data_IF_230601056520
#
_entry.id   IF_230601056520
#
_cell.length_a   1.000
_cell.length_b   1.000
_cell.length_c   1.000
_cell.angle_alpha   90.00
_cell.angle_beta   90.00
_cell.angle_gamma   90.00
#
_symmetry.space_group_name_H-M   'P 1'
#
loop_
_entity.id
_entity.type
_entity.pdbx_description
1 polymer ?
#
# COMPACT_ATOMS: atom_id res chain seq x y z
N UNK A 1 -35.64 -8.06 -3.96
CA UNK A 1 -35.32 -6.51 -4.37
C UNK A 1 -35.09 -5.79 -2.86
N UNK A 2 -33.73 -5.61 -2.55
CA UNK A 2 -33.50 -5.23 -1.15
C UNK A 2 -34.08 -3.17 -1.11
N UNK A 3 -34.74 -2.80 -0.45
CA UNK A 3 -34.87 -1.27 -0.18
C UNK A 3 -34.76 -0.86 0.92
N UNK A 4 -33.18 -0.51 1.46
CA UNK A 4 -32.45 0.00 2.60
C UNK A 4 -31.06 -0.03 2.76
N UNK A 5 -30.43 1.11 2.92
CA UNK A 5 -28.96 0.89 3.01
C UNK A 5 -28.65 0.56 4.30
N UNK A 6 -29.18 0.04 5.42
CA UNK A 6 -28.63 -0.11 6.39
C UNK A 6 -28.64 -1.56 7.48
N UNK A 7 -28.69 -2.46 6.49
CA UNK A 7 -28.45 -4.12 6.64
C UNK A 7 -27.71 -4.64 7.46
N UNK A 8 -27.35 -4.18 8.91
CA UNK A 8 -25.83 -4.56 9.93
C UNK A 8 -25.80 -3.48 10.82
N UNK A 9 -26.60 -2.11 10.83
CA UNK A 9 -26.38 -1.54 11.93
C UNK A 9 -27.15 -1.61 13.03
N UNK A 10 -26.80 -1.78 14.25
CA UNK A 10 -27.30 -1.73 15.66
C UNK A 10 -28.13 -0.14 15.80
N UNK A 11 -29.48 -0.25 15.64
CA UNK A 11 -30.49 0.47 15.36
C UNK A 11 -31.38 1.56 14.12
N UNK A 12 -30.98 0.36 13.56
CA UNK A 12 -31.59 0.37 12.05
C UNK A 12 -33.05 -0.36 11.99
N UNK A 13 -34.31 0.21 12.14
CA UNK A 13 -35.11 -0.83 12.30
C UNK A 13 -35.80 -0.87 10.22
N UNK A 14 -35.30 -1.55 9.98
CA UNK A 14 -35.38 -2.62 8.24
C UNK A 14 -35.42 -3.81 8.43
N UNK A 15 -36.29 -4.80 8.24
CA UNK A 15 -36.32 -5.83 8.01
C UNK A 15 -35.79 -6.55 6.69
N UNK A 16 -34.24 -6.62 6.62
CA UNK A 16 -33.70 -7.58 6.16
C UNK A 16 -34.75 -9.01 5.45
N UNK A 17 -35.25 -9.19 4.15
CA UNK A 17 -35.94 -10.44 3.96
C UNK A 17 -35.37 -11.18 3.74
N UNK A 18 -34.10 -11.10 3.66
CA UNK A 18 -33.01 -12.55 3.12
C UNK A 18 -31.70 -12.37 4.14
N UNK A 19 -31.54 -12.10 5.19
CA UNK A 19 -30.65 -11.82 5.86
C UNK A 19 -28.78 -12.54 5.62
N UNK A 20 -29.01 -13.68 4.54
CA UNK A 20 -27.56 -13.83 4.13
C UNK A 20 -27.39 -13.46 2.93
N UNK A 21 -28.32 -13.22 2.32
CA UNK A 21 -27.90 -11.88 0.49
C UNK A 21 -27.42 -10.66 1.56
N UNK A 22 -28.07 -9.85 2.69
CA UNK A 22 -27.51 -8.44 3.23
C UNK A 22 -25.69 -9.41 4.04
N UNK A 23 -25.46 -10.43 4.33
CA UNK A 23 -24.42 -10.23 4.77
C UNK A 23 -23.25 -10.22 3.31
N UNK A 24 -24.00 -11.48 2.67
CA UNK A 24 -22.83 -11.50 1.56
C UNK A 24 -22.42 -10.87 0.46
N UNK A 25 -23.46 -9.40 0.66
CA UNK A 25 -23.48 -8.15 -0.12
C UNK A 25 -22.61 -7.28 0.51
N UNK A 26 -22.30 -7.20 1.81
CA UNK A 26 -20.99 -6.56 3.03
C UNK A 26 -19.89 -7.31 3.07
N UNK A 27 -19.91 -8.58 3.00
CA UNK A 27 -18.34 -9.21 2.70
C UNK A 27 -17.79 -8.77 0.96
N UNK A 28 -19.02 -9.13 0.15
CA UNK A 28 -18.64 -8.78 -1.31
C UNK A 28 -18.08 -7.36 -1.29
N UNK A 29 -18.86 -5.76 -1.01
CA UNK A 29 -18.52 -4.56 -0.35
C UNK A 29 -16.85 -4.37 -0.04
N UNK A 30 -17.11 -4.91 0.88
CA UNK A 30 -15.87 -5.46 1.78
C UNK A 30 -14.46 -5.83 0.72
N UNK A 31 -14.83 -6.86 0.14
CA UNK A 31 -13.82 -7.53 -0.70
C UNK A 31 -13.59 -6.07 -1.76
N UNK A 32 -14.38 -5.65 -3.00
CA UNK A 32 -14.49 -4.65 -3.71
C UNK A 32 -13.72 -3.63 -3.11
N UNK A 33 -13.60 -3.10 -1.66
CA UNK A 33 -13.10 -2.15 -1.16
C UNK A 33 -11.66 -2.27 -0.71
N UNK A 34 -11.01 -3.69 -0.31
CA UNK A 34 -10.20 -3.97 -0.19
C UNK A 34 -9.49 -4.24 -1.56
N UNK A 35 -10.33 -4.52 -2.37
CA UNK A 35 -9.03 -4.70 -3.93
C UNK A 35 -8.98 -2.90 -4.51
N UNK A 36 -10.04 -1.99 -4.50
CA UNK A 36 -10.03 -0.89 -4.16
C UNK A 36 -8.80 -0.09 -3.87
N UNK A 37 -8.66 -0.77 -2.33
CA UNK A 37 -7.03 0.03 -1.46
C UNK A 37 -6.24 0.02 -1.97
N UNK A 38 -5.82 -1.96 -2.25
CA UNK A 38 -5.14 -2.33 -2.90
C UNK A 38 -4.67 -1.87 -4.07
N UNK A 39 -5.60 -1.69 -5.27
CA UNK A 39 -5.22 -1.17 -6.75
C UNK A 39 -4.87 0.59 -6.09
N UNK A 40 -5.08 1.52 -5.08
CA UNK A 40 -4.68 2.55 -5.15
C UNK A 40 -3.37 2.52 -4.11
N UNK A 41 -3.01 1.86 -3.46
CA UNK A 41 -1.40 1.50 -2.88
C UNK A 41 -0.44 0.84 -4.09
N UNK A 42 -1.32 0.24 -5.23
CA UNK A 42 0.08 -0.36 -5.95
C UNK A 42 0.19 0.59 -7.24
N UNK A 43 -0.83 1.30 -7.53
CA UNK A 43 -0.64 2.58 -8.16
C UNK A 43 0.40 3.57 -7.61
N UNK A 44 0.17 4.02 -6.42
CA UNK A 44 0.89 4.39 -5.66
C UNK A 44 2.34 4.40 -5.34
N UNK A 45 2.68 3.31 -5.76
CA UNK A 45 4.27 2.73 -5.39
C UNK A 45 4.60 2.47 -6.63
N UNK A 46 4.02 2.53 -8.00
CA UNK A 46 4.09 2.32 -9.36
C UNK A 46 4.86 3.59 -9.54
N UNK A 47 4.05 4.78 -9.31
CA UNK A 47 4.29 6.12 -9.68
C UNK A 47 5.62 6.87 -9.08
N UNK A 48 5.84 5.99 -7.87
CA UNK A 48 6.62 6.64 -6.67
C UNK A 48 8.19 6.68 -6.89
N UNK A 49 8.90 5.91 -8.30
CA UNK A 49 9.96 5.65 -8.49
C UNK A 49 10.87 5.90 -7.80
N UNK A 50 10.57 5.09 -6.46
CA UNK A 50 11.89 4.90 -5.46
C UNK A 50 13.26 4.65 -6.08
N UNK A 51 13.93 4.69 -5.23
CA UNK A 51 15.02 4.35 -5.40
C UNK A 51 15.96 3.26 -4.60
N UNK A 52 16.62 2.30 -5.48
CA UNK A 52 17.41 1.25 -4.33
C UNK A 52 18.30 1.53 -3.41
N UNK A 53 17.96 1.06 -1.79
CA UNK A 53 18.77 1.92 -1.17
C UNK A 53 20.28 1.25 -0.89
N UNK A 54 20.49 0.30 -1.72
CA UNK A 54 21.40 -0.52 -1.87
C UNK A 54 22.59 -0.22 -2.70
N UNK A 55 21.76 0.60 -3.51
CA UNK A 55 22.56 1.57 -4.73
C UNK A 55 22.62 2.88 -4.06
N UNK A 56 21.77 3.54 -3.38
CA UNK A 56 22.24 4.89 -3.53
C UNK A 56 23.17 4.86 -1.93
N UNK A 57 23.37 3.65 -1.09
CA UNK A 57 24.65 4.04 0.08
C UNK A 57 25.56 3.49 -1.14
N UNK A 58 25.34 3.19 -2.44
CA UNK A 58 27.15 3.40 -3.39
C UNK A 58 27.14 4.45 -3.82
N UNK A 59 26.57 5.25 -4.15
CA UNK A 59 26.02 6.63 -4.58
C UNK A 59 25.28 6.95 -6.13
N UNK A 60 25.16 5.81 -6.55
CA UNK A 60 24.29 5.58 -7.99
C UNK A 60 22.44 5.52 -7.33
N UNK A 61 22.06 6.56 -8.12
CA UNK A 61 20.76 6.51 -8.02
C UNK A 61 19.40 5.22 -9.56
N UNK A 62 19.31 4.22 -8.11
CA UNK A 62 19.21 3.35 -9.40
C UNK A 62 17.39 3.20 -9.16
N UNK A 63 16.43 2.96 -9.83
CA UNK A 63 15.25 3.05 -9.91
C UNK A 63 14.26 1.87 -9.50
N UNK A 64 13.73 1.69 -8.39
CA UNK A 64 13.26 -0.03 -7.90
C UNK A 64 12.22 -0.21 -9.49
N UNK A 65 12.04 -1.37 -9.14
CA UNK A 65 10.81 -1.74 -10.54
C UNK A 65 10.23 -2.35 -9.51
N UNK A 66 8.53 -2.16 -9.27
CA UNK A 66 7.12 -2.53 -8.95
C UNK A 66 6.60 -3.96 -9.28
N UNK A 67 6.10 -4.51 -9.05
CA UNK A 67 5.07 -5.60 -9.74
C UNK A 67 4.96 -6.81 -8.75
N UNK A 68 3.68 -7.09 -8.41
CA UNK A 68 3.25 -8.10 -7.93
C UNK A 68 3.15 -8.02 -6.07
N UNK A 69 3.10 -6.43 -5.75
CA UNK A 69 3.51 -6.51 -4.35
C UNK A 69 4.74 -6.45 -3.71
N UNK A 70 5.86 -6.42 -5.11
CA UNK A 70 7.28 -6.05 -4.43
C UNK A 70 7.95 -5.42 -5.36
N UNK A 71 8.77 -4.71 -4.63
CA UNK A 71 10.03 -3.82 -5.00
C UNK A 71 11.34 -4.42 -5.40
N UNK A 72 11.98 -4.42 -6.41
CA UNK A 72 13.06 -5.31 -7.23
C UNK A 72 14.08 -4.16 -7.80
N UNK A 73 15.08 -4.41 -7.26
CA UNK A 73 16.25 -3.51 -8.04
C UNK A 73 16.79 -4.19 -9.22
N UNK A 74 16.94 -3.73 -10.42
CA UNK A 74 17.20 -4.45 -11.45
C UNK A 74 18.71 -5.04 -11.67
N UNK A 75 19.88 -4.46 -10.80
CA UNK A 75 20.67 -4.07 -10.70
C UNK A 75 21.31 -5.35 -10.01
N UNK A 76 21.14 -4.90 -8.67
CA UNK A 76 21.93 -5.73 -7.36
C UNK A 76 20.70 -7.29 -7.10
N UNK A 77 19.43 -6.92 -8.00
CA UNK A 77 18.74 -8.15 -7.48
C UNK A 77 17.77 -8.29 -6.24
N UNK A 78 18.11 -7.33 -5.29
CA UNK A 78 17.54 -6.89 -4.49
C UNK A 78 15.83 -7.23 -4.44
N UNK A 79 15.28 -7.90 -3.78
CA UNK A 79 13.44 -8.38 -3.87
C UNK A 79 13.25 -7.32 -2.52
N UNK A 80 12.42 -6.77 -1.93
CA UNK A 80 11.74 -6.41 -0.86
C UNK A 80 10.26 -5.83 -1.22
N UNK A 81 9.78 -6.16 0.28
CA UNK A 81 8.10 -6.04 0.26
C UNK A 81 8.38 -3.97 0.55
N UNK A 82 6.77 -3.56 0.77
CA UNK A 82 7.25 -2.20 1.24
C UNK A 82 7.25 -1.98 2.63
N UNK A 83 6.87 -2.74 3.32
CA UNK A 83 7.66 -2.44 5.04
C UNK A 83 8.81 -2.94 5.23
N UNK A 84 9.53 -3.58 4.77
CA UNK A 84 11.23 -4.29 4.29
C UNK A 84 12.07 -2.59 3.65
N UNK A 85 11.00 -2.15 2.76
CA UNK A 85 11.69 -1.16 2.40
C UNK A 85 11.56 0.20 3.36
N UNK A 86 10.27 0.36 3.82
CA UNK A 86 10.54 1.31 4.87
C UNK A 86 11.55 1.28 6.20
N UNK A 87 11.75 0.06 6.59
CA UNK A 87 12.94 -0.20 7.58
C UNK A 87 14.22 0.48 7.17
N UNK A 88 14.63 -0.31 6.05
CA UNK A 88 15.86 -0.01 5.40
C UNK A 88 15.88 1.38 4.84
N UNK A 89 14.67 1.98 4.61
CA UNK A 89 14.67 3.73 4.05
C UNK A 89 15.17 4.78 5.49
N UNK A 90 14.25 4.39 6.10
CA UNK A 90 14.51 4.68 8.21
C UNK A 90 16.20 4.35 8.40
N UNK A 91 17.05 3.69 8.41
CA UNK A 91 18.18 3.13 8.02
C UNK A 91 19.30 4.02 7.44
N UNK A 92 18.94 4.10 6.54
CA UNK A 92 19.80 4.88 5.39
C UNK A 92 19.24 6.20 5.59
N UNK A 93 18.40 7.10 6.03
CA UNK A 93 18.28 8.47 6.74
C UNK A 93 18.91 8.77 7.49
N UNK A 94 19.24 7.65 8.99
CA UNK A 94 20.19 7.46 9.80
C UNK A 94 21.44 7.86 9.55
N UNK A 95 21.88 6.69 8.21
CA UNK A 95 23.57 6.72 7.80
C UNK A 95 23.95 7.60 6.86
N UNK A 96 23.29 8.05 6.18
CA UNK A 96 23.60 8.85 4.62
C UNK A 96 22.54 10.53 5.14
N UNK A 97 23.08 11.32 5.64
CA UNK A 97 22.62 12.38 6.62
C UNK A 97 22.08 13.41 4.75
N UNK A 98 23.06 12.67 3.86
CA UNK A 98 22.75 14.11 2.68
C UNK A 98 21.22 13.18 1.86
N UNK A 99 21.63 12.38 1.23
CA UNK A 99 20.14 11.66 1.12
C UNK A 99 18.98 11.72 1.69
N UNK A 100 18.92 11.75 3.34
CA UNK A 100 17.91 12.19 4.42
C UNK A 100 16.58 12.72 3.54
N UNK A 101 16.46 14.16 2.99
CA UNK A 101 15.27 14.93 2.25
C UNK A 101 14.59 14.03 1.37
N UNK A 102 15.43 13.11 -0.18
CA UNK A 102 15.03 12.54 -0.89
C UNK A 102 14.43 11.24 -0.16
N UNK A 103 14.66 10.47 0.85
CA UNK A 103 14.97 9.48 1.95
C UNK A 103 13.29 9.77 2.50
N UNK A 104 13.19 10.84 3.13
CA UNK A 104 11.97 11.53 3.42
C UNK A 104 10.53 11.10 2.90
N UNK A 105 10.55 11.63 1.42
CA UNK A 105 9.87 11.92 0.66
C UNK A 105 8.97 10.40 0.04
N UNK A 106 10.23 9.24 0.25
CA UNK A 106 10.12 7.95 -0.02
C UNK A 106 9.56 7.11 1.28
N UNK A 107 9.86 7.21 2.43
CA UNK A 107 8.96 6.88 3.49
C UNK A 107 7.58 7.51 3.99
N UNK A 108 7.45 9.12 3.13
CA UNK A 108 6.03 9.37 3.64
C UNK A 108 5.33 8.92 2.33
N UNK A 109 5.82 8.47 0.92
CA UNK A 109 4.89 7.65 0.00
C UNK A 109 4.33 6.14 0.73
N UNK A 110 5.49 5.57 1.22
CA UNK A 110 5.32 3.99 1.74
C UNK A 110 4.45 4.20 2.87
N UNK A 111 4.58 5.13 4.00
CA UNK A 111 3.49 5.19 4.74
C UNK A 111 1.77 5.30 4.36
N UNK A 112 1.77 6.54 3.36
CA UNK A 112 0.38 6.81 2.59
C UNK A 112 0.23 5.78 2.21
N UNK A 113 0.48 4.65 1.59
CA UNK A 113 0.21 3.46 0.77
C UNK A 113 0.19 2.49 1.90
N UNK A 114 0.72 2.10 2.98
CA UNK A 114 -0.14 1.17 4.21
C UNK A 114 -1.29 1.97 5.00
N UNK A 115 -1.92 3.15 4.26
CA UNK A 115 -3.07 3.57 5.14
C UNK A 115 -3.93 3.39 3.74
N UNK A 116 -3.51 3.52 2.84
CA UNK A 116 -5.16 3.09 1.79
C UNK A 116 -5.71 1.98 2.02
#
# INVERSE_FOLDING_TARGET
>A
MCYGMNCGREGAMGTCSNPLNCILRDMAMGEEEHFAAQQRRDALFAEARLLCPNCLGQGERRELAYADGLFTCPECEAVCDAEELLDTYEYVKATCPADAPTVDAFIATLAQGRAA
#
